data_IF_482431241078
#
_entry.id   IF_482431241078
#
_cell.length_a   1.000
_cell.length_b   1.000
_cell.length_c   1.000
_cell.angle_alpha   90.00
_cell.angle_beta   90.00
_cell.angle_gamma   90.00
#
_symmetry.space_group_name_H-M   'P 1'
#
loop_
_entity.id
_entity.type
_entity.pdbx_description
1 polymer ?
#
# COMPACT_ATOMS: atom_id res chain seq x y z
N UNK A 1 20.46 16.50 6.02
CA UNK A 1 19.17 15.71 5.53
C UNK A 1 20.33 13.99 5.82
N UNK A 2 19.49 13.72 5.92
CA UNK A 2 20.09 12.06 5.97
C UNK A 2 19.70 11.71 4.64
N UNK A 3 20.92 10.71 4.26
CA UNK A 3 21.01 10.18 2.99
C UNK A 3 19.78 9.22 2.34
N UNK A 4 19.77 9.25 1.29
CA UNK A 4 18.61 8.30 0.94
C UNK A 4 18.97 7.09 0.92
N UNK A 5 18.03 5.75 1.28
CA UNK A 5 18.20 4.22 1.13
C UNK A 5 17.96 4.09 0.51
N UNK A 6 19.00 3.10 -0.08
CA UNK A 6 18.64 2.51 -1.59
C UNK A 6 18.08 0.81 -0.93
N UNK A 7 17.01 0.01 -1.72
CA UNK A 7 16.36 -0.48 -1.39
C UNK A 7 16.43 -1.57 -2.68
N UNK A 8 16.76 -2.67 -2.26
CA UNK A 8 17.07 -3.65 -3.85
C UNK A 8 16.14 -5.17 -3.09
N UNK A 9 15.19 -5.58 -4.04
CA UNK A 9 13.92 -6.27 -3.62
C UNK A 9 13.78 -7.16 -5.23
N UNK A 10 13.35 -7.92 -5.19
CA UNK A 10 12.75 -8.75 -6.26
C UNK A 10 10.96 -9.23 -5.91
N UNK A 11 10.46 -8.20 -7.23
CA UNK A 11 8.72 -8.43 -7.17
C UNK A 11 8.51 -9.00 -8.29
N UNK A 12 7.50 -9.58 -8.53
CA UNK A 12 7.22 -10.24 -9.49
C UNK A 12 8.40 -10.96 -10.59
N UNK A 13 9.15 -11.63 -9.89
CA UNK A 13 10.07 -12.08 -10.68
C UNK A 13 11.45 -10.96 -10.97
N UNK A 14 11.18 -9.52 -10.71
CA UNK A 14 11.69 -8.28 -11.90
C UNK A 14 12.65 -8.07 -10.58
N UNK A 15 14.20 -7.87 -10.96
CA UNK A 15 14.64 -6.84 -9.75
C UNK A 15 14.79 -5.05 -9.83
N UNK A 16 14.17 -4.79 -8.80
CA UNK A 16 14.10 -3.83 -8.52
C UNK A 16 15.26 -3.09 -7.87
N UNK A 17 15.20 -1.76 -8.04
CA UNK A 17 16.38 -0.49 -7.09
C UNK A 17 15.61 0.36 -7.01
N UNK A 18 15.05 0.83 -5.75
CA UNK A 18 14.32 1.88 -5.35
C UNK A 18 15.38 3.13 -4.15
N UNK A 19 14.84 4.57 -4.13
CA UNK A 19 15.43 5.31 -3.51
C UNK A 19 14.46 5.88 -2.58
N UNK A 20 14.40 6.28 -1.24
CA UNK A 20 13.53 6.55 -0.51
C UNK A 20 13.63 6.58 1.23
N UNK A 21 13.11 7.35 2.02
CA UNK A 21 13.27 8.00 3.22
C UNK A 21 13.05 7.15 3.76
N UNK A 22 12.76 5.88 3.84
CA UNK A 22 11.69 4.59 4.52
C UNK A 22 12.75 3.82 5.74
N UNK A 23 12.29 3.09 6.68
CA UNK A 23 13.09 1.97 7.30
C UNK A 23 12.92 1.21 6.02
N UNK A 24 14.10 0.30 6.60
CA UNK A 24 14.20 -0.88 5.47
C UNK A 24 13.06 -2.23 5.89
N UNK A 25 12.88 -2.64 7.19
CA UNK A 25 11.62 -3.38 7.46
C UNK A 25 10.20 -3.25 7.12
N UNK A 26 9.98 -1.52 6.73
CA UNK A 26 8.80 -1.01 6.46
C UNK A 26 8.56 -1.47 5.45
N UNK A 27 9.93 -0.57 4.37
CA UNK A 27 9.77 -1.33 2.89
C UNK A 27 9.67 -2.44 2.87
N UNK A 28 10.41 -3.73 3.41
CA UNK A 28 10.00 -4.86 2.84
C UNK A 28 8.53 -5.22 3.32
N UNK A 29 7.76 -4.72 4.24
CA UNK A 29 6.77 -5.63 4.51
C UNK A 29 5.27 -4.61 3.49
N UNK A 30 5.92 -3.43 2.85
CA UNK A 30 5.23 -3.01 1.75
C UNK A 30 5.58 -3.61 0.44
N UNK A 31 6.60 -4.05 0.14
CA UNK A 31 6.68 -5.10 -1.04
C UNK A 31 6.04 -6.24 -0.89
N UNK A 32 5.89 -6.84 0.34
CA UNK A 32 5.49 -8.13 0.19
C UNK A 32 4.00 -7.50 0.18
N UNK A 33 3.11 -6.89 0.89
CA UNK A 33 1.94 -6.56 0.32
C UNK A 33 1.16 -6.23 -0.86
N UNK A 34 2.35 -5.54 -1.63
CA UNK A 34 2.27 -5.67 -3.14
C UNK A 34 2.32 -6.92 -3.65
N UNK A 35 3.34 -7.74 -3.80
CA UNK A 35 3.54 -9.01 -4.30
C UNK A 35 2.26 -10.09 -3.77
N UNK A 36 2.01 -9.74 -2.90
CA UNK A 36 0.48 -10.60 -2.15
C UNK A 36 -0.54 -10.23 -3.03
N UNK A 37 -0.98 -9.05 -3.58
CA UNK A 37 -1.74 -7.97 -4.15
C UNK A 37 -1.68 -8.78 -5.57
N UNK A 38 -0.10 -8.65 -6.32
CA UNK A 38 0.11 -9.33 -7.90
C UNK A 38 -0.80 -10.30 -7.81
N UNK A 39 0.09 -11.66 -6.82
CA UNK A 39 -0.21 -12.76 -6.79
C UNK A 39 -2.04 -13.33 -6.52
N UNK A 40 -2.16 -12.64 -6.23
CA UNK A 40 -4.30 -12.82 -6.06
C UNK A 40 -4.63 -12.14 -7.39
N UNK A 41 -4.13 -11.32 -8.10
CA UNK A 41 -4.93 -10.64 -9.25
C UNK A 41 -4.41 -12.10 -10.37
N UNK A 42 -3.48 -12.61 -10.37
CA UNK A 42 -3.11 -13.01 -11.32
C UNK A 42 -3.66 -14.65 -11.30
N UNK A 43 -4.26 -15.14 -9.89
CA UNK A 43 -4.62 -16.44 -10.03
C UNK A 43 -5.55 -16.33 -10.72
N UNK A 44 -6.66 -14.74 -10.51
CA UNK A 44 -7.75 -14.71 -10.47
C UNK A 44 -8.23 -14.23 -12.26
N UNK A 45 -6.63 -13.78 -12.82
CA UNK A 45 -7.08 -13.08 -14.14
C UNK A 45 -5.47 -13.38 -14.83
N UNK A 46 -5.14 -14.95 -15.05
CA UNK A 46 -3.96 -15.70 -15.69
C UNK A 46 -3.52 -15.19 -17.03
N UNK A 47 -4.49 -14.85 -17.88
CA UNK A 47 -4.15 -14.10 -19.12
C UNK A 47 -3.63 -12.45 -18.94
N UNK A 48 -3.80 -12.06 -17.89
CA UNK A 48 -2.94 -10.79 -17.62
C UNK A 48 -1.65 -10.87 -17.27
N UNK A 49 -1.09 -9.60 -18.44
CA UNK A 49 0.63 -9.29 -18.29
C UNK A 49 0.66 -9.07 -17.03
N UNK A 50 2.01 -9.11 -16.76
CA UNK A 50 2.89 -8.70 -15.50
C UNK A 50 2.71 -7.27 -15.09
N UNK A 51 2.26 -6.25 -16.42
CA UNK A 51 2.36 -4.63 -16.24
C UNK A 51 0.75 -4.42 -15.99
N UNK A 52 0.11 -5.19 -16.58
CA UNK A 52 -1.38 -4.88 -15.99
C UNK A 52 -1.90 -5.60 -14.77
N UNK A 53 -1.04 -6.35 -14.46
CA UNK A 53 -1.44 -6.84 -12.53
C UNK A 53 -0.86 -6.47 -12.07
N UNK A 54 0.15 -5.67 -11.77
CA UNK A 54 0.72 -4.35 -10.97
C UNK A 54 0.10 -3.08 -11.27
N UNK A 55 0.05 -2.66 -12.40
CA UNK A 55 -1.10 -1.64 -12.62
C UNK A 55 -2.53 -1.82 -11.60
N UNK A 56 -3.16 -2.72 -11.56
CA UNK A 56 -4.13 -3.10 -11.11
C UNK A 56 -4.20 -3.32 -9.53
N UNK A 57 -3.10 -3.68 -9.27
CA UNK A 57 -2.82 -3.98 -7.90
C UNK A 57 -3.03 -2.89 -7.07
N UNK A 58 -2.32 -1.35 -8.01
CA UNK A 58 -1.75 -0.39 -7.33
C UNK A 58 -3.12 0.41 -7.17
N UNK A 59 -3.93 -0.04 -8.08
CA UNK A 59 -5.61 1.01 -8.06
C UNK A 59 -6.04 0.29 -7.14
N UNK A 60 -5.90 -0.98 -6.64
CA UNK A 60 -6.49 -1.35 -5.70
C UNK A 60 -6.35 -1.42 -4.22
N UNK A 61 -5.02 -1.56 -3.98
CA UNK A 61 -4.11 -0.87 -3.19
C UNK A 61 -4.40 0.71 -2.58
N UNK A 62 -4.60 1.70 -3.82
CA UNK A 62 -4.97 2.86 -3.28
C UNK A 62 -6.57 3.32 -3.11
N UNK A 63 -7.25 2.46 -3.49
CA UNK A 63 -8.89 2.25 -3.09
C UNK A 63 -8.93 1.83 -1.75
N UNK A 64 -8.39 1.09 -0.70
CA UNK A 64 -8.07 0.43 0.20
C UNK A 64 -7.71 1.56 0.84
N UNK A 65 -6.48 2.14 0.33
CA UNK A 65 -6.14 3.64 1.77
C UNK A 65 -6.98 4.61 1.87
N UNK A 66 -7.86 4.58 0.72
CA UNK A 66 -8.79 5.79 0.71
C UNK A 66 -10.29 5.08 1.48
N UNK A 67 -10.23 4.38 1.47
CA UNK A 67 -10.94 3.55 2.48
C UNK A 67 -10.89 3.78 4.19
N UNK A 68 -9.97 2.98 3.95
CA UNK A 68 -9.31 3.23 5.75
C UNK A 68 -9.01 4.42 5.82
N UNK A 69 -8.48 5.23 5.07
CA UNK A 69 -8.85 6.89 5.63
C UNK A 69 -10.01 7.50 5.72
N UNK A 70 -10.83 7.13 5.21
CA UNK A 70 -12.58 7.73 5.35
C UNK A 70 -12.93 7.39 6.60
N UNK A 71 -12.88 5.90 6.72
CA UNK A 71 -12.82 5.16 7.88
C UNK A 71 -12.54 5.94 9.52
N UNK A 72 -11.09 6.12 9.39
CA UNK A 72 -10.62 6.82 10.55
C UNK A 72 -11.06 8.25 10.64
N UNK A 73 -11.37 8.78 9.59
CA UNK A 73 -12.18 10.19 9.69
C UNK A 73 -13.29 10.21 10.04
N UNK A 74 -14.53 9.40 10.14
CA UNK A 74 -15.56 9.26 10.30
C UNK A 74 -15.62 9.26 11.65
N UNK A 75 -14.76 7.98 12.46
CA UNK A 75 -14.32 7.66 13.89
C UNK A 75 -13.72 9.48 14.77
N UNK A 76 -12.39 9.87 14.04
CA UNK A 76 -12.25 11.20 14.50
C UNK A 76 -13.35 12.28 14.63
N UNK A 77 -14.37 12.12 13.47
CA UNK A 77 -15.50 13.06 13.66
C UNK A 77 -16.41 12.70 14.71
N UNK A 78 -16.73 11.50 15.15
CA UNK A 78 -17.63 10.74 16.16
C UNK A 78 -17.17 10.98 17.49
N UNK A 79 -16.11 10.95 17.27
CA UNK A 79 -15.10 11.86 18.78
C UNK A 79 -15.01 12.93 19.38
N UNK A 80 -14.83 13.88 18.06
CA UNK A 80 -15.31 15.33 18.00
C UNK A 80 -16.75 15.74 18.89
N UNK A 81 -17.68 14.76 17.93
CA UNK A 81 -19.01 15.28 18.24
C UNK A 81 -19.52 14.37 20.06
N UNK A 82 -18.90 13.80 20.38
CA UNK A 82 -19.10 13.01 21.66
C UNK A 82 -18.49 14.24 22.55
N UNK A 83 -17.83 14.87 22.52
CA UNK A 83 -17.17 15.28 23.30
C UNK A 83 -17.76 17.35 23.83
N UNK A 84 -18.80 17.69 22.53
CA UNK A 84 -19.43 18.89 22.32
C UNK A 84 -20.85 19.25 23.18
N UNK A 85 -21.19 17.77 23.40
CA UNK A 85 -23.04 16.85 24.30
C UNK A 85 -22.40 16.59 25.55
N UNK A 86 -21.68 16.85 26.55
CA UNK A 86 -20.90 16.67 27.64
C UNK A 86 -20.81 18.18 28.52
N UNK A 87 -21.23 19.38 27.81
CA UNK A 87 -21.26 21.20 29.06
C UNK A 87 -22.59 21.37 29.02
#
# INVERSE_FOLDING_TARGET
MAAPTVYHFRLDGVDYTLRGNMSCDKMAEIVRVVEEKITAIRDEAPYYSQARAAILAAIQLSEELIDVKAEYAAFAGEADVGADTLF
#
